data_IF_937966130489
#
_entry.id   IF_937966130489
#
_cell.length_a   1.000
_cell.length_b   1.000
_cell.length_c   1.000
_cell.angle_alpha   90.00
_cell.angle_beta   90.00
_cell.angle_gamma   90.00
#
_symmetry.space_group_name_H-M   'P 1'
#
loop_
_entity.id
_entity.type
_entity.pdbx_description
1 polymer ?
#
# COMPACT_ATOMS: atom_id res chain seq x y z
N UNK A 1 -62.40 -25.30 -49.91
CA UNK A 1 -61.07 -24.95 -49.11
C UNK A 1 -60.50 -23.61 -49.84
N UNK A 2 -60.23 -22.59 -50.08
CA UNK A 2 -59.76 -21.73 -51.19
C UNK A 2 -58.58 -21.08 -50.24
N UNK A 3 -57.39 -21.14 -50.28
CA UNK A 3 -55.75 -21.01 -49.62
C UNK A 3 -55.39 -19.25 -49.89
N UNK A 4 -56.15 -17.81 -49.47
CA UNK A 4 -55.85 -16.99 -50.33
C UNK A 4 -53.91 -16.64 -50.25
N UNK A 5 -53.21 -16.40 -51.07
CA UNK A 5 -52.18 -15.90 -51.32
C UNK A 5 -52.47 -14.87 -50.44
N UNK A 6 -51.17 -14.06 -49.98
CA UNK A 6 -50.68 -12.88 -49.10
C UNK A 6 -50.06 -12.25 -50.24
N UNK A 7 -50.59 -11.24 -50.89
CA UNK A 7 -49.64 -10.65 -51.85
C UNK A 7 -48.52 -9.96 -50.97
N UNK A 8 -47.25 -10.36 -50.32
CA UNK A 8 -46.78 -9.16 -50.05
C UNK A 8 -46.29 -7.94 -50.50
N UNK A 9 -46.67 -6.17 -50.38
CA UNK A 9 -46.41 -5.54 -51.57
C UNK A 9 -44.98 -5.08 -50.49
N UNK A 10 -44.18 -5.44 -51.92
CA UNK A 10 -42.37 -4.97 -51.69
C UNK A 10 -42.69 -3.08 -51.80
N UNK A 11 -42.33 -2.74 -50.39
CA UNK A 11 -42.14 -1.51 -50.10
C UNK A 11 -40.42 -1.30 -51.06
N UNK A 12 -40.97 0.34 -51.95
CA UNK A 12 -39.96 0.94 -52.23
C UNK A 12 -38.51 1.04 -51.54
N UNK A 13 -37.25 0.02 -51.87
CA UNK A 13 -36.06 0.58 -50.84
C UNK A 13 -36.02 2.14 -51.68
N UNK A 14 -36.12 2.93 -50.59
CA UNK A 14 -35.39 4.45 -50.52
C UNK A 14 -33.97 3.76 -49.96
N UNK A 15 -32.75 4.63 -50.72
CA UNK A 15 -31.48 4.56 -50.38
C UNK A 15 -31.71 5.45 -48.86
N UNK A 16 -30.83 5.00 -47.86
CA UNK A 16 -30.84 5.46 -46.46
C UNK A 16 -30.17 7.07 -47.19
N UNK A 17 -30.17 8.21 -46.63
CA UNK A 17 -29.65 9.21 -46.57
C UNK A 17 -27.82 9.57 -45.81
N UNK A 18 -26.99 10.14 -47.00
CA UNK A 18 -25.62 9.69 -46.23
C UNK A 18 -25.50 10.18 -45.01
N UNK A 19 -26.35 11.47 -44.56
CA UNK A 19 -26.34 11.63 -43.17
C UNK A 19 -26.95 10.75 -41.91
N UNK A 20 -27.55 9.51 -42.91
CA UNK A 20 -28.47 8.73 -41.82
C UNK A 20 -27.47 7.60 -41.77
N UNK A 21 -26.62 7.53 -42.55
CA UNK A 21 -25.60 6.27 -42.93
C UNK A 21 -24.35 6.69 -42.17
N UNK A 22 -23.86 7.77 -42.13
CA UNK A 22 -22.99 8.73 -41.17
C UNK A 22 -23.29 8.53 -39.56
N UNK A 23 -24.58 9.07 -39.15
CA UNK A 23 -24.80 8.89 -38.38
C UNK A 23 -25.30 7.70 -37.38
N UNK A 24 -25.38 6.49 -38.08
CA UNK A 24 -25.83 5.01 -37.64
C UNK A 24 -24.31 4.37 -37.31
N UNK A 25 -23.10 4.59 -38.22
CA UNK A 25 -21.78 4.19 -38.31
C UNK A 25 -21.67 5.29 -36.83
N UNK A 26 -21.23 6.36 -36.70
CA UNK A 26 -20.94 6.97 -35.82
C UNK A 26 -21.82 6.21 -34.37
N UNK A 27 -22.68 5.88 -34.04
CA UNK A 27 -23.34 5.40 -33.42
C UNK A 27 -22.77 4.03 -32.68
N UNK A 28 -22.70 3.15 -33.82
CA UNK A 28 -22.32 1.97 -33.71
C UNK A 28 -20.24 2.07 -33.20
N UNK A 29 -19.78 2.91 -33.19
CA UNK A 29 -18.36 3.23 -33.09
C UNK A 29 -18.49 3.55 -32.01
N UNK A 30 -19.54 4.21 -31.44
CA UNK A 30 -19.77 4.60 -30.03
C UNK A 30 -20.20 3.24 -28.78
N UNK A 31 -20.56 2.75 -29.17
CA UNK A 31 -21.36 1.31 -28.51
C UNK A 31 -20.23 0.59 -28.73
N UNK A 32 -19.83 0.13 -29.81
CA UNK A 32 -17.96 -0.83 -29.72
C UNK A 32 -17.42 -0.19 -28.71
N UNK A 33 -16.86 1.13 -28.48
CA UNK A 33 -16.21 1.76 -27.24
C UNK A 33 -16.75 1.64 -26.38
N UNK A 34 -18.15 1.71 -25.75
CA UNK A 34 -18.47 1.19 -24.55
C UNK A 34 -19.00 0.35 -24.12
N UNK A 35 -19.22 -0.83 -25.17
CA UNK A 35 -19.23 -2.03 -24.80
C UNK A 35 -17.66 -2.97 -24.28
N UNK A 36 -16.51 -2.33 -24.63
CA UNK A 36 -15.01 -3.25 -24.75
C UNK A 36 -14.77 -4.29 -25.86
N UNK A 37 -15.87 -4.19 -27.06
CA UNK A 37 -15.80 -4.95 -27.95
C UNK A 37 -14.40 -4.29 -28.23
N UNK A 38 -13.19 -4.98 -28.17
CA UNK A 38 -12.16 -4.30 -28.91
C UNK A 38 -11.99 -4.89 -30.39
N UNK A 39 -13.27 -4.79 -31.71
CA UNK A 39 -12.96 -5.02 -32.62
C UNK A 39 -11.73 -4.02 -33.05
N UNK A 40 -10.45 -4.82 -33.32
CA UNK A 40 -9.22 -4.43 -33.68
C UNK A 40 -9.18 -4.06 -35.49
N UNK A 41 -10.26 -3.28 -35.97
CA UNK A 41 -10.17 -3.03 -37.16
C UNK A 41 -9.89 -1.45 -36.98
N UNK A 42 -8.56 -1.15 -37.12
CA UNK A 42 -7.98 0.03 -37.43
C UNK A 42 -7.57 -0.07 -38.92
N UNK A 43 -7.59 0.51 -39.90
CA UNK A 43 -7.52 0.27 -41.14
C UNK A 43 -5.80 1.39 -40.70
N UNK A 44 -4.88 1.35 -40.72
CA UNK A 44 -3.45 2.09 -40.73
C UNK A 44 -3.65 3.24 -42.13
N UNK A 45 -4.15 4.49 -41.51
CA UNK A 45 -4.28 5.34 -42.87
C UNK A 45 -2.83 5.52 -43.00
N UNK A 46 -2.45 5.78 -44.12
CA UNK A 46 -0.73 6.06 -44.62
C UNK A 46 -0.35 7.24 -44.43
N UNK A 47 0.33 7.05 -43.32
CA UNK A 47 1.34 8.62 -42.90
C UNK A 47 1.50 8.90 -44.66
N UNK A 48 1.09 10.18 -45.17
CA UNK A 48 1.72 11.36 -45.91
C UNK A 48 2.59 11.96 -44.78
N UNK A 49 3.84 11.75 -45.19
CA UNK A 49 5.26 12.20 -45.39
C UNK A 49 5.19 13.79 -45.39
N UNK A 50 4.48 15.24 -44.90
CA UNK A 50 4.99 16.30 -44.98
C UNK A 50 6.60 16.56 -44.47
N UNK A 51 7.27 16.74 -45.56
CA UNK A 51 8.42 17.51 -44.93
C UNK A 51 8.93 18.53 -43.80
N UNK A 52 8.94 18.73 -43.26
CA UNK A 52 9.30 19.61 -42.34
C UNK A 52 9.67 20.96 -43.14
N UNK A 53 9.40 22.23 -43.36
CA UNK A 53 9.62 23.23 -43.25
C UNK A 53 9.40 24.29 -42.05
N UNK A 54 10.94 23.99 -41.74
CA UNK A 54 11.16 24.92 -40.73
C UNK A 54 11.39 26.49 -40.44
N UNK A 55 10.40 26.57 -39.83
CA UNK A 55 10.08 28.32 -39.48
C UNK A 55 9.48 28.83 -38.13
N UNK A 56 10.93 29.12 -37.88
CA UNK A 56 11.55 29.92 -36.32
C UNK A 56 10.23 31.00 -36.41
N UNK A 57 9.36 31.14 -35.09
CA UNK A 57 9.01 32.09 -34.83
C UNK A 57 9.04 32.38 -33.09
N UNK A 58 9.67 32.48 -32.61
CA UNK A 58 9.98 32.80 -31.17
C UNK A 58 9.10 33.51 -30.87
N UNK A 59 7.88 33.88 -30.36
CA UNK A 59 7.02 34.97 -29.61
C UNK A 59 6.89 34.38 -28.40
N UNK A 60 7.43 36.04 -27.30
CA UNK A 60 7.80 35.38 -25.74
C UNK A 60 6.54 35.31 -25.54
N UNK A 61 6.91 34.74 -23.87
CA UNK A 61 6.16 34.66 -22.65
C UNK A 61 5.28 35.80 -22.36
N UNK A 62 3.74 34.88 -21.80
CA UNK A 62 3.24 35.37 -21.32
C UNK A 62 3.20 34.24 -19.68
N UNK A 63 4.53 34.65 -19.31
CA UNK A 63 4.14 33.90 -17.41
C UNK A 63 3.33 34.64 -17.21
N UNK A 64 1.99 34.70 -16.88
CA UNK A 64 0.68 34.98 -16.10
C UNK A 64 0.58 33.90 -14.82
N UNK A 65 1.82 34.43 -13.63
CA UNK A 65 1.81 34.26 -12.25
C UNK A 65 -0.15 34.43 -11.41
N UNK A 66 -0.21 33.34 -12.23
CA UNK A 66 -1.73 32.96 -11.76
C UNK A 66 -1.70 32.22 -10.60
N UNK A 67 -1.70 32.27 -9.58
CA UNK A 67 -1.74 30.82 -8.17
C UNK A 67 -2.71 29.92 -8.18
N UNK A 68 -3.33 29.75 -9.77
CA UNK A 68 -4.13 28.70 -10.03
C UNK A 68 -3.01 27.44 -9.75
N UNK A 69 -3.41 26.61 -9.04
CA UNK A 69 -2.76 24.99 -9.02
C UNK A 69 -3.13 24.30 -10.39
N UNK A 70 -1.99 23.77 -11.29
CA UNK A 70 -1.94 23.77 -12.51
C UNK A 70 -2.15 22.12 -12.52
N UNK A 71 -3.25 21.39 -12.58
CA UNK A 71 -3.92 19.89 -12.50
C UNK A 71 -4.17 19.26 -13.49
N UNK A 72 -3.81 18.01 -13.77
CA UNK A 72 -4.37 17.32 -14.56
C UNK A 72 -5.22 15.73 -14.11
N UNK A 73 -6.05 15.46 -14.87
CA UNK A 73 -7.30 14.47 -14.37
C UNK A 73 -6.78 13.42 -15.07
N UNK A 74 -6.29 11.74 -14.95
CA UNK A 74 -6.00 10.60 -15.50
C UNK A 74 -7.30 10.36 -15.88
N UNK A 75 -6.72 9.84 -17.32
CA UNK A 75 -7.79 9.29 -18.16
C UNK A 75 -8.70 7.65 -17.62
N UNK A 76 -7.24 7.08 -17.34
CA UNK A 76 -7.57 6.19 -17.08
C UNK A 76 -8.64 5.35 -15.43
N UNK A 77 -8.22 5.92 -14.55
CA UNK A 77 -8.73 6.23 -12.91
C UNK A 77 -9.27 7.23 -12.29
N UNK A 78 -9.63 8.54 -13.15
CA UNK A 78 -10.17 10.18 -12.78
C UNK A 78 -9.32 10.69 -11.78
N UNK A 79 -7.96 10.17 -11.43
CA UNK A 79 -7.33 10.48 -10.80
C UNK A 79 -6.95 12.10 -10.55
N UNK A 80 -7.19 13.22 -10.10
CA UNK A 80 -6.47 14.39 -9.87
C UNK A 80 -4.91 14.63 -9.57
N UNK A 81 -3.72 14.56 -10.58
CA UNK A 81 -2.57 14.91 -10.45
C UNK A 81 -2.13 16.23 -10.43
N UNK A 82 -1.18 16.41 -9.78
CA UNK A 82 -0.50 18.35 -9.70
C UNK A 82 0.45 17.88 -10.82
N UNK A 83 0.16 19.37 -11.06
CA UNK A 83 1.66 19.39 -12.53
C UNK A 83 2.36 20.12 -11.99
N UNK A 84 3.46 19.39 -11.34
CA UNK A 84 5.20 20.55 -11.02
C UNK A 84 5.02 21.45 -12.03
N UNK A 85 5.82 22.36 -12.02
CA UNK A 85 6.42 23.19 -12.63
C UNK A 85 7.73 22.81 -13.51
N UNK A 86 7.57 22.99 -14.56
CA UNK A 86 8.54 22.35 -15.84
C UNK A 86 10.11 22.71 -15.41
N UNK A 87 10.46 23.54 -14.13
CA UNK A 87 11.54 23.74 -14.03
C UNK A 87 12.58 22.57 -12.59
N UNK A 88 12.24 21.90 -12.90
CA UNK A 88 13.03 20.86 -11.95
C UNK A 88 13.17 20.00 -12.98
N UNK A 89 14.60 19.69 -13.32
CA UNK A 89 15.60 18.83 -14.48
C UNK A 89 15.23 16.93 -14.28
N UNK A 90 14.09 16.94 -13.31
CA UNK A 90 13.72 14.99 -13.17
C UNK A 90 12.18 15.53 -14.02
N UNK A 91 12.17 15.23 -15.38
CA UNK A 91 11.28 15.48 -16.20
C UNK A 91 10.49 14.43 -16.00
N UNK A 92 10.61 13.32 -15.93
CA UNK A 92 9.97 11.96 -16.27
C UNK A 92 9.13 11.64 -15.05
N UNK A 93 9.18 12.15 -14.55
CA UNK A 93 8.47 11.20 -12.79
C UNK A 93 6.71 11.96 -12.91
N UNK A 94 6.81 13.41 -13.54
CA UNK A 94 5.45 14.38 -13.59
C UNK A 94 4.48 13.76 -14.50
N UNK A 95 4.77 12.68 -15.44
CA UNK A 95 4.08 12.37 -16.36
C UNK A 95 3.54 10.94 -15.98
N UNK A 96 3.09 10.22 -14.86
CA UNK A 96 3.07 9.16 -14.15
C UNK A 96 1.48 9.98 -13.52
N UNK A 97 0.24 8.92 -13.46
CA UNK A 97 -0.27 8.95 -12.56
C UNK A 97 -0.14 8.78 -11.35
N UNK A 98 -0.02 9.31 -10.02
CA UNK A 98 0.14 8.74 -8.58
C UNK A 98 -0.38 8.24 -8.21
N UNK A 99 -1.72 7.91 -8.71
CA UNK A 99 -2.98 6.30 -8.57
C UNK A 99 -2.62 5.04 -8.79
N UNK A 100 -2.54 5.01 -10.67
CA UNK A 100 -2.56 4.48 -11.07
C UNK A 100 -1.63 3.89 -11.94
N UNK A 101 -0.30 4.78 -11.71
CA UNK A 101 0.85 4.96 -12.60
C UNK A 101 0.98 4.86 -14.23
N UNK A 102 -0.39 5.24 -14.47
CA UNK A 102 -0.45 5.69 -15.97
C UNK A 102 0.02 6.98 -17.06
N UNK A 103 0.96 6.53 -17.57
CA UNK A 103 1.18 7.84 -18.53
C UNK A 103 0.70 8.81 -18.80
N UNK A 104 0.47 10.02 -18.69
CA UNK A 104 -0.13 11.64 -19.05
C UNK A 104 0.01 11.14 -20.55
N UNK A 105 -0.77 10.97 -21.46
CA UNK A 105 -0.73 11.06 -22.82
C UNK A 105 -0.70 12.70 -23.13
N UNK A 106 -0.03 13.03 -23.93
CA UNK A 106 0.66 14.55 -24.33
C UNK A 106 -0.78 14.84 -25.37
N UNK A 107 -1.33 14.21 -25.97
CA UNK A 107 -2.77 14.73 -26.63
C UNK A 107 -3.67 14.80 -26.33
N UNK A 108 -3.61 16.30 -25.92
CA UNK A 108 -5.12 16.88 -26.23
C UNK A 108 -6.37 16.34 -25.85
N UNK A 109 -6.60 16.35 -24.80
CA UNK A 109 -8.70 16.50 -23.96
C UNK A 109 -9.27 14.92 -24.33
N UNK A 110 -10.03 14.60 -23.98
CA UNK A 110 -11.21 13.62 -23.94
C UNK A 110 -11.48 13.37 -25.50
N UNK A 111 -11.29 12.35 -26.04
CA UNK A 111 -11.73 12.14 -27.68
C UNK A 111 -13.14 11.92 -28.02
N UNK A 112 -13.55 13.01 -27.71
CA UNK A 112 -15.40 12.82 -28.13
C UNK A 112 -15.24 11.95 -29.08
N UNK A 113 -16.33 10.59 -29.21
CA UNK A 113 -16.45 10.49 -29.90
C UNK A 113 -17.35 10.91 -31.69
N UNK A 114 -17.51 10.83 -32.48
CA UNK A 114 -18.40 10.60 -33.72
C UNK A 114 -19.97 11.28 -33.62
N UNK A 115 -20.52 10.16 -32.13
CA UNK A 115 -21.68 10.52 -31.98
C UNK A 115 -21.91 11.58 -31.13
N UNK A 116 -20.81 11.79 -29.91
CA UNK A 116 -20.87 12.82 -29.23
C UNK A 116 -20.84 14.23 -29.50
N UNK A 117 -19.93 14.31 -30.66
CA UNK A 117 -19.72 15.50 -31.54
C UNK A 117 -20.91 16.09 -32.16
N UNK A 118 -21.80 15.11 -32.71
CA UNK A 118 -22.64 15.14 -33.54
C UNK A 118 -24.13 15.23 -32.58
N UNK A 119 -23.91 15.62 -31.68
CA UNK A 119 -25.06 14.94 -30.34
C UNK A 119 -25.97 13.89 -30.34
N UNK A 120 -25.81 12.80 -31.05
CA UNK A 120 -26.40 11.12 -31.27
C UNK A 120 -26.65 11.18 -29.29
N UNK A 121 -25.52 11.28 -29.33
CA UNK A 121 -24.86 10.68 -27.49
C UNK A 121 -24.49 12.08 -26.79
N UNK A 122 -25.03 11.93 -25.65
CA UNK A 122 -24.93 13.20 -24.63
C UNK A 122 -23.17 12.84 -24.05
N UNK A 123 -22.87 14.38 -24.50
CA UNK A 123 -21.33 14.68 -24.16
C UNK A 123 -20.89 14.30 -22.96
N UNK A 124 -19.53 13.45 -22.48
CA UNK A 124 -19.68 12.98 -21.06
C UNK A 124 -20.16 14.28 -19.68
N UNK A 125 -20.14 13.54 -18.85
CA UNK A 125 -20.34 15.01 -17.75
C UNK A 125 -18.55 16.06 -17.60
N UNK A 126 -18.78 16.87 -17.36
CA UNK A 126 -17.24 18.01 -17.20
C UNK A 126 -16.64 17.50 -16.24
N UNK A 127 -15.54 17.73 -16.21
CA UNK A 127 -14.99 17.59 -14.90
C UNK A 127 -15.30 18.14 -13.23
N UNK A 128 -15.24 17.81 -12.29
CA UNK A 128 -15.72 18.71 -11.22
C UNK A 128 -15.33 20.01 -10.84
N UNK A 129 -15.04 21.14 -11.01
CA UNK A 129 -14.62 22.30 -10.36
C UNK A 129 -13.72 22.43 -9.14
N UNK A 130 -13.24 23.33 -8.70
CA UNK A 130 -12.75 23.71 -7.40
C UNK A 130 -13.68 23.46 -6.74
N UNK A 131 -14.38 24.28 -6.46
CA UNK A 131 -15.70 24.85 -5.63
C UNK A 131 -16.56 23.44 -5.35
N UNK A 132 -17.07 22.61 -6.69
CA UNK A 132 -17.66 21.47 -6.06
C UNK A 132 -17.02 20.17 -5.08
N UNK A 133 -15.84 20.54 -5.46
CA UNK A 133 -14.80 19.61 -4.55
C UNK A 133 -14.81 19.75 -3.29
N UNK A 134 -14.79 21.75 -2.71
CA UNK A 134 -14.66 21.92 -1.51
C UNK A 134 -16.16 21.81 -1.07
N UNK A 135 -17.52 21.76 -2.10
CA UNK A 135 -18.69 21.33 -1.39
C UNK A 135 -18.73 20.01 -1.25
N UNK A 136 -17.98 19.06 -1.95
CA UNK A 136 -17.94 17.30 -1.52
C UNK A 136 -17.24 17.12 -0.24
N UNK A 137 -15.98 17.85 -0.20
CA UNK A 137 -15.61 18.04 1.16
C UNK A 137 -15.99 18.40 2.29
N UNK A 138 -17.00 19.47 2.20
CA UNK A 138 -17.90 19.43 3.65
C UNK A 138 -18.66 19.14 3.72
N UNK A 139 -19.75 18.37 2.50
CA UNK A 139 -20.83 17.31 2.91
C UNK A 139 -20.00 15.99 3.57
N UNK A 140 -18.76 15.65 3.43
CA UNK A 140 -18.20 14.45 3.83
C UNK A 140 -18.24 15.44 5.51
N UNK A 141 -17.23 15.99 5.84
CA UNK A 141 -17.27 16.93 7.17
C UNK A 141 -18.35 16.76 8.03
N UNK A 142 -19.41 17.16 7.30
CA UNK A 142 -20.95 17.25 8.09
C UNK A 142 -21.50 16.16 8.59
N UNK A 143 -21.41 14.90 7.42
CA UNK A 143 -21.32 13.65 7.95
C UNK A 143 -20.78 13.12 8.92
N UNK A 144 -19.52 13.69 9.47
CA UNK A 144 -18.70 13.41 10.11
C UNK A 144 -17.44 12.62 9.81
N UNK A 145 -17.74 11.78 7.83
CA UNK A 145 -16.50 11.09 6.89
C UNK A 145 -15.33 10.99 7.49
N UNK A 146 -14.51 12.27 8.57
CA UNK A 146 -13.23 12.25 8.56
C UNK A 146 -12.65 11.87 9.96
N UNK A 147 -14.36 11.31 10.91
CA UNK A 147 -13.81 10.77 11.98
C UNK A 147 -14.45 9.30 11.61
N UNK A 148 -15.35 9.06 10.90
CA UNK A 148 -15.67 7.74 10.64
C UNK A 148 -14.05 6.56 10.17
N UNK A 149 -13.88 5.70 10.36
CA UNK A 149 -12.63 4.89 9.53
C UNK A 149 -13.29 4.72 7.85
N UNK A 150 -12.34 4.56 7.20
CA UNK A 150 -12.25 3.56 5.85
C UNK A 150 -13.47 2.52 6.19
N UNK A 151 -14.50 2.78 5.03
CA UNK A 151 -15.14 1.64 4.97
C UNK A 151 -14.87 0.32 4.17
N UNK A 152 -13.66 0.57 3.71
CA UNK A 152 -12.93 -0.72 2.64
C UNK A 152 -12.27 -1.44 3.80
N UNK A 153 -11.36 -0.83 4.89
CA UNK A 153 -10.58 -1.39 5.91
C UNK A 153 -10.90 -1.60 6.81
N UNK A 154 -11.98 -0.98 7.05
CA UNK A 154 -12.08 -0.17 8.53
C UNK A 154 -11.23 0.29 9.26
N UNK A 155 -9.62 0.90 8.96
CA UNK A 155 -9.48 1.51 9.81
C UNK A 155 -9.31 2.83 10.15
N UNK A 156 -8.71 3.84 10.82
CA UNK A 156 -8.55 4.81 10.34
C UNK A 156 -7.95 5.78 9.81
N UNK A 157 -8.57 7.05 9.13
CA UNK A 157 -7.68 7.69 7.87
C UNK A 157 -5.85 7.95 8.18
N UNK A 158 -6.01 8.90 9.34
CA UNK A 158 -4.99 8.91 10.20
C UNK A 158 -3.99 10.09 9.09
N UNK A 159 -2.66 9.58 8.86
CA UNK A 159 -1.75 10.22 8.51
C UNK A 159 -1.49 9.79 6.93
N UNK A 160 -2.28 8.85 6.60
CA UNK A 160 -2.05 8.50 5.25
C UNK A 160 -2.88 8.81 4.04
N UNK A 161 -2.60 9.14 2.89
CA UNK A 161 -3.27 8.89 1.82
C UNK A 161 -4.62 8.90 1.27
N UNK A 162 -5.67 9.37 1.43
CA UNK A 162 -6.76 9.65 1.31
C UNK A 162 -7.96 10.16 0.18
N UNK A 163 -8.67 9.83 -0.87
CA UNK A 163 -9.27 10.58 -1.27
C UNK A 163 -10.46 10.75 -0.94
N UNK A 164 -11.16 11.56 -1.63
CA UNK A 164 -12.66 11.80 -1.66
C UNK A 164 -13.28 11.97 -3.42
N UNK A 165 -14.69 10.71 -3.60
CA UNK A 165 -15.34 10.79 -4.51
C UNK A 165 -16.29 11.95 -4.73
N UNK A 166 -16.41 12.09 -6.02
CA UNK A 166 -17.21 12.90 -6.86
C UNK A 166 -18.85 12.59 -6.24
N UNK A 167 -19.09 11.89 -5.17
CA UNK A 167 -20.58 10.86 -4.81
C UNK A 167 -20.02 11.83 -3.03
N UNK A 168 -19.13 12.24 -2.37
CA UNK A 168 -18.80 12.86 -1.15
C UNK A 168 -18.20 11.72 -0.85
N UNK A 169 -18.24 10.70 -1.00
CA UNK A 169 -17.67 9.34 0.33
C UNK A 169 -16.47 9.77 -0.26
N UNK A 170 -15.24 9.32 1.27
CA UNK A 170 -14.28 9.10 1.76
C UNK A 170 -13.24 7.52 1.88
N UNK A 171 -12.50 7.30 1.14
CA UNK A 171 -11.90 6.23 1.31
C UNK A 171 -10.08 6.36 1.58
N UNK A 172 -9.23 5.18 2.09
CA UNK A 172 -7.68 5.50 1.43
C UNK A 172 -7.34 5.05 0.48
N UNK A 173 -6.31 6.06 -0.68
CA UNK A 173 -5.73 5.85 -1.93
C UNK A 173 -5.75 4.30 -2.21
N UNK A 174 -4.78 3.72 -1.37
CA UNK A 174 -4.77 2.23 -1.44
C UNK A 174 -6.07 1.11 -1.43
N UNK A 175 -6.70 1.64 -0.73
CA UNK A 175 -8.38 0.93 -0.22
C UNK A 175 -8.90 1.06 -1.88
N UNK A 176 -9.22 2.31 -2.34
CA UNK A 176 -10.31 2.33 -3.30
C UNK A 176 -9.48 1.82 -5.00
N UNK A 177 -8.06 1.93 -4.46
CA UNK A 177 -7.31 1.33 -5.98
C UNK A 177 -7.33 0.05 -5.79
N UNK A 178 -6.91 -0.35 -5.02
CA UNK A 178 -7.34 -1.90 -4.78
C UNK A 178 -8.92 -2.56 -5.33
N UNK A 179 -9.75 -1.83 -4.97
CA UNK A 179 -11.19 -2.29 -5.04
C UNK A 179 -11.29 -1.92 -6.72
N UNK A 180 -11.04 -0.95 -7.04
CA UNK A 180 -11.12 -0.61 -8.58
C UNK A 180 -9.92 -2.12 -8.95
N UNK A 181 -9.08 -2.38 -8.99
CA UNK A 181 -8.54 -3.47 -9.31
C UNK A 181 -9.27 -4.21 -9.05
N UNK A 182 -9.49 -4.97 -8.10
CA UNK A 182 -10.29 -6.20 -8.42
C UNK A 182 -11.66 -6.62 -9.11
N UNK A 183 -12.66 -5.15 -9.33
CA UNK A 183 -13.69 -5.23 -9.98
C UNK A 183 -13.68 -5.58 -11.58
N UNK A 184 -12.17 -5.81 -12.11
CA UNK A 184 -11.65 -6.37 -13.27
C UNK A 184 -12.40 -5.34 -14.65
N UNK A 185 -13.31 -4.10 -14.72
CA UNK A 185 -14.42 -3.68 -14.89
C UNK A 185 -13.91 -2.36 -15.35
N UNK A 186 -13.66 -1.61 -16.49
CA UNK A 186 -13.76 -0.14 -16.56
C UNK A 186 -14.43 0.72 -16.17
N UNK A 187 -15.49 0.30 -15.08
CA UNK A 187 -16.67 0.71 -14.22
C UNK A 187 -15.63 1.32 -13.15
N UNK A 188 -15.84 1.86 -12.56
CA UNK A 188 -15.63 3.27 -11.32
C UNK A 188 -17.42 3.64 -10.81
N UNK A 189 -17.25 2.60 -9.67
CA UNK A 189 -18.37 2.10 -9.07
C UNK A 189 -18.14 2.55 -7.52
N UNK A 190 -18.55 3.68 -6.89
CA UNK A 190 -18.24 3.70 -5.31
C UNK A 190 -19.14 2.74 -4.38
N UNK A 191 -18.48 2.19 -3.74
CA UNK A 191 -18.19 1.49 -2.89
C UNK A 191 -19.41 1.20 -2.01
N UNK A 192 -19.99 2.58 -1.94
CA UNK A 192 -21.31 2.95 -0.42
C UNK A 192 -22.19 2.90 -1.17
N UNK A 193 -22.28 4.09 -2.39
CA UNK A 193 -23.29 4.74 -2.80
C UNK A 193 -23.76 4.07 -3.79
N UNK A 194 -22.87 3.09 -4.80
CA UNK A 194 -23.28 2.49 -5.95
C UNK A 194 -23.06 3.26 -7.33
N UNK A 195 -23.01 4.82 -7.08
CA UNK A 195 -23.06 6.00 -7.84
C UNK A 195 -21.63 5.36 -9.26
N UNK A 196 -21.83 5.34 -10.08
CA UNK A 196 -21.09 5.02 -11.97
C UNK A 196 -20.15 6.02 -11.85
N UNK A 197 -19.23 6.15 -12.37
CA UNK A 197 -18.22 6.72 -13.27
C UNK A 197 -17.72 8.49 -12.14
N UNK A 198 -17.62 8.07 -10.86
CA UNK A 198 -17.49 8.61 -10.03
C UNK A 198 -15.66 9.41 -10.26
N UNK A 199 -15.59 10.80 -9.78
CA UNK A 199 -14.25 11.39 -10.13
C UNK A 199 -13.28 11.16 -8.68
N UNK A 200 -11.95 11.72 -8.48
CA UNK A 200 -11.78 11.41 -7.68
C UNK A 200 -10.64 12.17 -6.87
N UNK A 201 -10.24 12.42 -6.11
CA UNK A 201 -9.27 13.66 -5.56
C UNK A 201 -8.90 13.48 -4.13
N UNK A 202 -7.57 13.43 -4.38
CA UNK A 202 -6.85 13.19 -3.36
C UNK A 202 -7.17 14.57 -2.30
N UNK A 203 -7.33 13.96 -0.46
CA UNK A 203 -7.71 15.61 0.15
C UNK A 203 -6.82 14.93 1.43
N UNK A 204 -7.01 16.32 2.03
CA UNK A 204 -5.92 16.50 2.98
C UNK A 204 -6.68 16.69 4.70
N UNK A 205 -8.40 16.72 4.41
CA UNK A 205 -8.86 16.93 5.08
C UNK A 205 -9.14 16.09 6.56
N UNK A 206 -8.80 14.37 6.22
CA UNK A 206 -8.83 14.02 7.43
C UNK A 206 -7.59 13.49 7.99
N UNK A 207 -6.45 13.83 7.15
CA UNK A 207 -5.31 14.23 7.98
C UNK A 207 -4.78 15.27 8.83
N UNK A 208 -5.86 16.32 8.36
CA UNK A 208 -6.22 17.54 9.25
C UNK A 208 -6.69 17.31 10.18
N UNK A 209 -8.06 16.94 10.57
CA UNK A 209 -8.38 16.26 11.81
C UNK A 209 -7.61 15.62 12.72
N UNK A 210 -6.94 14.45 11.98
CA UNK A 210 -6.22 13.61 12.73
C UNK A 210 -4.88 14.03 13.52
N UNK A 211 -4.41 14.74 13.00
CA UNK A 211 -3.53 16.01 13.66
C UNK A 211 -4.04 16.52 14.80
N UNK A 212 -4.81 17.40 14.33
CA UNK A 212 -5.96 18.28 15.51
C UNK A 212 -6.10 17.12 16.55
N UNK A 213 -6.56 16.12 16.60
CA UNK A 213 -7.21 15.22 17.72
C UNK A 213 -5.95 14.62 17.98
N UNK A 214 -4.61 14.35 17.65
CA UNK A 214 -3.38 14.32 18.11
C UNK A 214 -2.98 15.10 19.21
N UNK A 215 -2.77 16.49 18.68
CA UNK A 215 -2.19 17.52 19.11
C UNK A 215 -3.11 17.78 20.79
N UNK A 216 -4.57 17.79 20.58
CA UNK A 216 -5.42 17.68 21.94
C UNK A 216 -5.37 16.76 22.67
N UNK A 217 -4.85 15.65 21.98
CA UNK A 217 -4.88 14.26 22.98
C UNK A 217 -3.49 14.71 23.78
N UNK A 218 -2.51 14.82 23.32
CA UNK A 218 -0.93 15.68 23.74
C UNK A 218 -1.15 16.59 24.70
N UNK A 219 -1.66 17.52 24.16
CA UNK A 219 -1.71 18.84 25.01
C UNK A 219 -2.38 18.19 26.68
N UNK A 220 -3.71 17.55 26.57
CA UNK A 220 -4.21 16.96 27.16
C UNK A 220 -3.36 16.38 28.28
N UNK A 221 -2.49 15.37 27.81
CA UNK A 221 -1.84 14.58 28.37
C UNK A 221 -0.30 15.46 29.24
N UNK A 222 0.16 16.13 28.51
CA UNK A 222 1.49 17.39 28.94
C UNK A 222 0.45 18.36 29.85
N UNK A 223 -0.55 18.71 29.97
CA UNK A 223 -1.31 19.83 30.83
C UNK A 223 -1.49 18.74 31.85
N UNK A 224 -1.95 17.98 32.15
CA UNK A 224 -1.85 16.81 32.85
C UNK A 224 -0.99 16.49 33.80
N UNK A 225 0.08 15.84 33.12
CA UNK A 225 1.56 15.88 33.91
C UNK A 225 2.11 17.41 34.47
N UNK A 226 1.92 18.62 33.57
CA UNK A 226 2.56 19.89 34.54
C UNK A 226 2.08 20.12 35.39
N UNK A 227 0.63 20.21 35.56
CA UNK A 227 -0.21 20.33 36.70
C UNK A 227 0.21 19.36 37.87
N UNK A 228 0.23 18.58 37.72
CA UNK A 228 0.22 17.00 38.55
C UNK A 228 2.13 17.51 39.13
N UNK A 229 2.59 17.84 38.51
CA UNK A 229 3.99 18.34 38.90
C UNK A 229 4.44 19.22 39.79
N UNK A 230 3.60 20.31 39.38
CA UNK A 230 3.45 21.65 39.92
C UNK A 230 2.44 21.11 41.56
N UNK A 231 1.54 20.47 41.77
CA UNK A 231 0.70 20.32 42.38
C UNK A 231 1.62 19.06 43.31
N UNK A 232 2.40 18.36 43.25
CA UNK A 232 3.42 17.60 43.91
C UNK A 232 4.00 19.07 44.99
N UNK A 233 4.78 20.11 44.74
CA UNK A 233 5.22 21.07 45.32
C UNK A 233 4.36 22.07 46.01
N UNK A 234 3.27 22.34 45.54
CA UNK A 234 1.95 22.79 46.47
C UNK A 234 1.86 21.75 47.65
N UNK A 235 1.38 20.63 47.33
CA UNK A 235 1.17 19.46 48.35
C UNK A 235 2.24 19.26 49.41
N UNK A 236 3.24 19.23 48.87
CA UNK A 236 4.45 19.33 50.04
C UNK A 236 4.17 20.66 50.74
N UNK A 237 4.24 22.08 50.30
CA UNK A 237 4.12 23.37 51.32
C UNK A 237 2.74 22.66 51.86
N UNK A 238 1.55 22.64 51.58
CA UNK A 238 0.70 22.65 52.33
C UNK A 238 0.93 21.39 53.45
N UNK A 239 1.30 20.17 53.00
CA UNK A 239 1.59 19.06 54.62
C UNK A 239 2.90 19.66 55.30
N UNK A 240 4.22 20.28 54.80
CA UNK A 240 4.88 20.75 55.84
C UNK A 240 4.25 21.63 56.64
N UNK A 241 3.25 22.22 56.02
CA UNK A 241 2.73 23.70 57.22
C UNK A 241 1.75 22.74 58.02
N UNK A 242 1.84 21.31 58.23
CA UNK A 242 0.98 21.19 59.24
C UNK A 242 -0.58 20.49 59.30
N UNK A 243 -0.86 21.42 57.88
CA UNK A 243 -2.29 21.69 57.38
C UNK A 243 -2.91 20.04 56.73
N UNK A 244 -4.07 19.74 56.88
CA UNK A 244 -4.65 18.90 56.09
C UNK A 244 -4.72 17.41 57.11
N UNK A 245 -5.78 16.13 56.46
CA UNK A 245 -5.75 14.72 57.37
C UNK A 245 -4.42 14.66 57.65
N UNK A 246 -4.37 14.04 58.78
CA UNK A 246 -3.13 13.21 59.10
C UNK A 246 -2.66 12.14 58.18
N UNK A 247 -3.50 11.26 58.12
CA UNK A 247 -3.71 10.01 57.08
C UNK A 247 -3.48 10.37 55.67
N UNK A 248 -4.00 11.22 54.89
CA UNK A 248 -3.59 11.63 53.71
C UNK A 248 -2.32 12.47 53.62
N UNK A 249 -1.72 13.57 55.09
CA UNK A 249 -0.07 13.84 54.86
C UNK A 249 0.79 12.47 55.29
N UNK A 250 0.59 12.02 56.22
CA UNK A 250 1.38 10.71 56.22
C UNK A 250 1.49 9.60 54.97
N UNK A 251 0.24 9.16 53.99
CA UNK A 251 0.43 8.32 52.93
C UNK A 251 0.97 9.63 52.00
N UNK A 252 1.38 10.44 51.74
CA UNK A 252 2.19 11.32 50.84
C UNK A 252 3.73 11.35 51.03
N UNK A 253 4.04 11.93 52.70
CA UNK A 253 5.74 11.46 52.52
C UNK A 253 5.74 10.32 52.53
N UNK A 254 5.37 9.25 52.66
CA UNK A 254 5.58 7.74 52.43
C UNK A 254 5.65 7.93 51.55
N UNK A 255 4.54 7.74 50.22
CA UNK A 255 4.77 7.49 48.84
C UNK A 255 6.61 8.56 48.12
N UNK A 256 6.82 9.76 49.15
CA UNK A 256 8.03 10.55 48.70
C UNK A 256 9.43 10.21 48.81
N UNK A 257 8.97 9.35 50.01
CA UNK A 257 10.39 8.42 50.58
C UNK A 257 10.73 7.57 49.98
N UNK A 258 9.16 6.61 49.73
CA UNK A 258 8.97 5.23 48.65
C UNK A 258 9.55 5.54 47.23
N UNK A 259 9.20 6.78 46.32
CA UNK A 259 9.79 7.58 45.45
C UNK A 259 11.27 7.23 45.12
N UNK A 260 11.75 7.98 46.60
CA UNK A 260 13.38 8.37 46.70
C UNK A 260 14.39 7.10 46.51
N UNK A 261 13.57 6.00 47.61
CA UNK A 261 14.17 4.68 47.68
C UNK A 261 14.20 4.08 46.21
N UNK A 262 12.95 4.05 45.78
CA UNK A 262 13.27 3.43 43.90
C UNK A 262 13.97 4.07 43.23
N UNK A 263 14.40 5.33 43.04
CA UNK A 263 15.28 5.69 42.28
C UNK A 263 16.92 5.64 42.92
N UNK A 264 16.89 5.54 44.01
CA UNK A 264 17.99 4.86 44.66
C UNK A 264 18.36 2.90 44.67
N UNK A 265 17.55 2.62 44.23
CA UNK A 265 17.41 1.17 43.87
C UNK A 265 18.01 0.89 42.47
N UNK A 266 17.24 1.70 41.75
CA UNK A 266 17.28 2.05 39.98
C UNK A 266 18.95 2.44 40.08
N UNK A 267 19.34 3.10 40.37
CA UNK A 267 20.75 3.74 40.37
C UNK A 267 21.51 2.48 40.58
N UNK A 268 21.40 1.84 41.74
CA UNK A 268 22.04 0.65 41.99
C UNK A 268 22.28 -0.62 40.83
N UNK A 269 21.13 -0.93 40.76
CA UNK A 269 21.02 -1.56 39.18
C UNK A 269 21.61 -1.46 38.21
N UNK A 270 21.50 -0.08 37.73
CA UNK A 270 21.90 0.68 36.79
C UNK A 270 23.63 0.41 37.27
N UNK A 271 24.33 0.35 38.45
CA UNK A 271 25.57 0.21 38.43
C UNK A 271 26.15 -0.98 38.28
N UNK A 272 25.24 -2.05 38.71
CA UNK A 272 26.22 -3.23 38.72
C UNK A 272 25.39 -3.71 36.92
N UNK A 273 24.48 -3.64 36.46
CA UNK A 273 24.92 -3.85 35.02
C UNK A 273 25.89 -2.50 34.37
N UNK A 274 26.65 -1.82 35.04
CA UNK A 274 27.65 -1.82 34.02
C UNK A 274 28.74 -2.01 34.20
N UNK A 275 29.06 -2.84 35.22
CA UNK A 275 30.08 -3.68 36.14
C UNK A 275 30.08 -4.69 35.18
N UNK A 276 28.83 -5.53 35.49
CA UNK A 276 28.67 -6.35 35.14
C UNK A 276 29.12 -6.35 32.91
N UNK A 277 28.94 -5.18 32.35
CA UNK A 277 29.02 -4.91 30.92
C UNK A 277 30.51 -4.63 31.01
N UNK A 278 31.33 -4.47 31.77
CA UNK A 278 32.98 -4.21 31.64
C UNK A 278 33.78 -5.08 32.08
N UNK A 279 33.15 -6.15 32.86
CA UNK A 279 33.45 -7.70 33.19
C UNK A 279 32.97 -8.34 31.71
N UNK A 280 32.29 -8.60 31.27
CA UNK A 280 32.06 -9.23 29.40
C UNK A 280 32.95 -8.65 28.34
N UNK A 281 33.77 -7.30 28.47
CA UNK A 281 34.54 -6.48 27.95
C UNK A 281 36.20 -7.11 28.29
N UNK A 282 36.28 -7.69 29.58
CA UNK A 282 37.69 -8.49 29.93
C UNK A 282 37.45 -9.76 29.71
N UNK A 283 36.26 -10.67 30.26
CA UNK A 283 36.38 -11.80 29.23
C UNK A 283 36.68 -11.42 27.69
N UNK A 284 36.03 -10.95 27.17
CA UNK A 284 35.84 -10.62 25.50
C UNK A 284 37.59 -10.93 25.32
N UNK A 285 38.06 -9.18 25.63
CA UNK A 285 39.77 -8.99 26.11
C UNK A 285 40.45 -10.07 26.59
N UNK A 286 40.03 -10.76 27.65
CA UNK A 286 40.88 -12.39 27.74
C UNK A 286 40.51 -13.33 26.19
N UNK A 287 39.87 -13.63 26.22
CA UNK A 287 39.41 -14.91 25.04
C UNK A 287 40.29 -14.03 23.22
N UNK A 288 40.04 -13.43 23.41
CA UNK A 288 41.20 -12.64 21.90
C UNK A 288 42.35 -12.82 22.24
N UNK A 289 42.77 -12.71 23.13
CA UNK A 289 44.16 -12.54 23.75
C UNK A 289 44.67 -14.06 24.01
N UNK A 290 43.45 -14.89 24.43
CA UNK A 290 43.73 -16.49 24.26
C UNK A 290 43.80 -17.03 22.81
N UNK A 291 42.95 -16.79 21.87
CA UNK A 291 43.27 -16.86 20.19
C UNK A 291 44.24 -16.62 20.23
N UNK A 292 45.04 -15.37 19.95
CA UNK A 292 46.62 -14.35 19.52
C UNK A 292 47.46 -15.93 20.15
N UNK A 293 47.53 -16.57 21.39
CA UNK A 293 48.10 -16.89 21.53
C UNK A 293 47.85 -18.80 21.47
N UNK A 294 46.77 -19.18 20.87
CA UNK A 294 46.56 -20.25 20.16
C UNK A 294 46.90 -20.32 18.93
N UNK A 295 47.32 -19.34 18.18
CA UNK A 295 48.42 -19.36 16.99
C UNK A 295 49.01 -20.53 17.00
N UNK A 296 49.16 -21.91 17.03
CA UNK A 296 49.85 -23.13 16.37
C UNK A 296 48.70 -24.33 16.61
N UNK A 297 47.58 -24.32 16.05
CA UNK A 297 46.83 -25.69 15.50
C UNK A 297 45.86 -25.03 14.25
N UNK A 298 45.96 -25.44 12.66
CA UNK A 298 45.45 -24.81 11.66
C UNK A 298 44.12 -24.33 11.54
N UNK A 299 44.40 -23.00 10.77
CA UNK A 299 43.03 -22.34 10.74
C UNK A 299 42.35 -23.49 9.23
N UNK A 300 40.88 -23.38 9.65
CA UNK A 300 40.22 -23.45 8.30
C UNK A 300 39.62 -22.36 7.53
N UNK A 301 39.40 -21.40 6.51
CA UNK A 301 39.24 -20.32 6.22
C UNK A 301 37.75 -20.01 6.50
N UNK A 302 37.41 -19.07 6.47
CA UNK A 302 36.47 -17.95 6.81
C UNK A 302 36.57 -16.53 6.47
N UNK A 303 35.59 -16.00 5.54
CA UNK A 303 35.65 -14.65 4.90
C UNK A 303 34.62 -13.71 5.66
N UNK A 304 34.67 -12.53 5.86
CA UNK A 304 33.96 -11.64 6.82
C UNK A 304 32.82 -10.67 6.98
N UNK A 305 31.44 -11.05 5.68
CA UNK A 305 30.66 -10.40 5.14
C UNK A 305 29.57 -11.13 5.96
N UNK A 306 29.37 -12.12 6.68
CA UNK A 306 27.87 -12.47 7.27
C UNK A 306 28.07 -13.21 8.43
N UNK A 307 27.99 -13.00 9.86
CA UNK A 307 28.34 -14.07 11.20
C UNK A 307 27.22 -14.77 10.82
N UNK A 308 26.90 -15.91 9.75
CA UNK A 308 26.73 -17.32 10.58
C UNK A 308 27.71 -18.37 10.05
N UNK A 309 27.72 -19.52 10.14
CA UNK A 309 28.38 -20.13 9.87
C UNK A 309 28.07 -20.93 8.34
N UNK A 310 28.55 -20.59 7.49
CA UNK A 310 28.44 -21.75 6.19
C UNK A 310 28.54 -23.05 6.90
N UNK A 311 27.04 -23.54 6.68
CA UNK A 311 27.24 -25.45 6.10
C UNK A 311 27.93 -25.42 4.63
N UNK A 312 28.77 -26.13 4.99
CA UNK A 312 29.48 -26.48 3.75
C UNK A 312 28.65 -27.96 3.95
N UNK A 313 28.61 -27.88 2.38
CA UNK A 313 27.77 -29.60 1.96
C UNK A 313 28.09 -30.41 2.77
N UNK A 314 26.87 -31.03 3.93
CA UNK A 314 26.85 -32.03 4.62
C UNK A 314 26.38 -31.87 5.97
N UNK A 315 25.35 -31.00 6.34
CA UNK A 315 24.62 -31.36 7.62
C UNK A 315 22.94 -31.22 7.57
N UNK A 316 22.62 -32.29 6.49
CA UNK A 316 21.36 -32.81 6.31
C UNK A 316 20.83 -33.52 6.83
N UNK A 317 21.86 -34.29 7.99
CA UNK A 317 21.29 -35.61 8.51
C UNK A 317 21.38 -34.91 10.47
N UNK A 318 21.86 -34.09 10.48
CA UNK A 318 21.12 -33.22 12.08
C UNK A 318 19.73 -32.33 11.56
N UNK A 319 19.85 -31.79 10.31
CA UNK A 319 18.75 -30.91 10.31
C UNK A 319 17.44 -31.60 10.26
N UNK A 320 17.58 -32.87 9.76
CA UNK A 320 16.82 -34.44 9.26
C UNK A 320 16.65 -34.85 10.98
N UNK A 321 17.34 -35.15 11.61
CA UNK A 321 17.35 -35.50 13.35
C UNK A 321 16.47 -33.81 13.91
N UNK A 322 16.67 -33.03 13.70
CA UNK A 322 15.46 -31.71 13.89
C UNK A 322 14.15 -31.68 13.86
N UNK A 323 14.25 -31.94 12.78
CA UNK A 323 12.58 -31.88 11.98
C UNK A 323 11.97 -33.28 12.49
N UNK A 324 12.94 -34.42 12.60
CA UNK A 324 12.23 -35.98 13.44
C UNK A 324 12.09 -35.41 14.93
N UNK A 325 12.52 -34.74 15.61
CA UNK A 325 12.30 -34.26 17.16
C UNK A 325 11.11 -33.12 16.98
N UNK A 326 11.27 -32.48 16.10
CA UNK A 326 9.58 -31.62 16.27
C UNK A 326 8.29 -32.38 15.78
N UNK A 327 8.33 -33.64 15.42
CA UNK A 327 7.24 -34.37 15.02
C UNK A 327 6.30 -33.47 14.19
N UNK A 328 6.49 -32.63 13.39
CA UNK A 328 5.54 -32.13 12.51
C UNK A 328 4.64 -33.13 11.24
N UNK A 329 3.35 -33.44 11.76
CA UNK A 329 2.73 -34.18 11.09
C UNK A 329 1.50 -34.06 10.20
N UNK A 330 1.84 -32.81 9.79
CA UNK A 330 0.53 -31.91 8.99
C UNK A 330 1.50 -31.07 8.08
N UNK A 331 1.22 -30.57 6.35
CA UNK A 331 1.70 -29.44 5.67
C UNK A 331 1.42 -28.37 5.99
N UNK A 332 2.33 -26.96 6.78
CA UNK A 332 1.61 -26.04 6.76
C UNK A 332 0.72 -25.53 5.64
N UNK A 333 1.21 -25.99 4.17
CA UNK A 333 0.48 -24.70 3.34
C UNK A 333 -1.12 -25.29 3.20
N UNK A 334 -1.00 -26.72 3.21
CA UNK A 334 -2.52 -27.79 2.86
C UNK A 334 -2.84 -28.04 3.66
N UNK A 335 -2.71 -27.91 5.07
CA UNK A 335 -3.68 -28.41 6.55
C UNK A 335 -3.25 -29.90 6.12
N UNK A 336 -3.00 -30.41 5.16
CA UNK A 336 -3.32 -32.59 5.13
C UNK A 336 -2.03 -33.36 6.19
N UNK A 337 -2.84 -33.81 6.49
CA UNK A 337 -1.38 -34.50 7.28
C UNK A 337 -0.73 -35.46 6.38
N UNK A 338 0.96 -35.48 6.81
CA UNK A 338 1.87 -36.37 5.54
C UNK A 338 1.50 -37.70 5.39
N UNK A 339 2.30 -38.20 4.27
CA UNK A 339 1.39 -39.92 4.12
C UNK A 339 2.02 -40.76 5.30
N UNK A 340 2.16 -42.01 5.72
CA UNK A 340 2.97 -43.16 6.62
C UNK A 340 4.79 -43.56 5.97
N UNK A 341 4.63 -43.63 4.59
CA UNK A 341 6.01 -43.09 4.21
C UNK A 341 7.05 -41.80 3.68
N UNK A 342 6.21 -40.96 4.05
CA UNK A 342 6.98 -39.27 4.08
C UNK A 342 7.12 -39.29 2.29
N UNK A 343 6.30 -40.02 1.33
CA UNK A 343 6.45 -40.14 0.16
C UNK A 343 6.20 -38.65 -0.35
N UNK A 344 7.21 -38.09 -1.24
CA UNK A 344 6.53 -36.86 -1.58
C UNK A 344 6.32 -35.60 -0.52
N UNK A 345 7.26 -35.24 0.24
CA UNK A 345 7.70 -34.16 1.31
C UNK A 345 8.90 -34.30 1.02
N UNK A 346 9.41 -32.85 1.04
CA UNK A 346 10.42 -31.68 0.71
C UNK A 346 10.81 -31.41 2.19
N UNK A 347 11.81 -31.32 2.89
CA UNK A 347 12.66 -30.94 3.76
C UNK A 347 13.22 -29.61 3.69
N UNK A 348 13.41 -28.37 4.25
CA UNK A 348 13.90 -27.14 4.00
C UNK A 348 14.71 -27.26 5.50
N UNK A 349 15.99 -26.29 4.71
CA UNK A 349 16.91 -26.32 5.39
C UNK A 349 16.78 -25.56 7.30
N UNK A 350 15.88 -24.87 7.29
CA UNK A 350 14.95 -24.63 8.39
C UNK A 350 14.66 -25.21 8.99
N UNK A 351 14.60 -26.87 9.20
CA UNK A 351 13.92 -28.17 9.33
C UNK A 351 12.46 -27.88 9.63
N UNK A 352 11.45 -27.29 8.75
CA UNK A 352 10.29 -27.68 8.27
C UNK A 352 10.03 -28.77 7.22
N UNK A 353 8.50 -29.07 7.07
CA UNK A 353 8.81 -30.01 6.01
C UNK A 353 7.25 -30.01 5.23
N UNK A 354 7.08 -30.11 4.03
CA UNK A 354 5.95 -29.80 3.46
C UNK A 354 5.62 -30.64 2.30
N UNK A 355 4.53 -30.68 1.48
CA UNK A 355 4.48 -31.43 0.42
C UNK A 355 5.12 -30.35 -0.93
N UNK A 356 6.06 -31.90 -1.70
CA UNK A 356 6.91 -31.29 -2.59
C UNK A 356 5.60 -30.55 -3.61
N UNK A 357 4.61 -30.95 -4.04
CA UNK A 357 3.65 -29.89 -4.94
C UNK A 357 3.34 -28.94 -4.16
N UNK A 358 3.15 -28.97 -2.78
CA UNK A 358 2.69 -27.82 -1.95
C UNK A 358 3.78 -26.53 -1.88
N UNK A 359 4.54 -27.02 -1.47
CA UNK A 359 5.99 -26.11 -1.85
C UNK A 359 6.41 -25.53 -3.25
N UNK A 360 6.51 -26.47 -4.20
CA UNK A 360 6.29 -25.85 -5.84
C UNK A 360 5.37 -25.06 -6.01
N UNK A 361 4.01 -25.35 -5.48
CA UNK A 361 3.06 -24.55 -5.75
C UNK A 361 3.34 -22.61 -5.12
N UNK A 362 3.70 -22.92 -3.96
CA UNK A 362 3.81 -21.95 -3.14
C UNK A 362 5.53 -20.89 -3.54
N UNK A 363 6.12 -21.68 -4.11
CA UNK A 363 7.22 -20.70 -4.99
C UNK A 363 7.17 -20.34 -5.86
N UNK A 364 6.18 -21.21 -6.92
CA UNK A 364 5.45 -20.43 -8.41
C UNK A 364 4.37 -19.18 -8.26
N UNK A 365 3.95 -19.10 -6.58
CA UNK A 365 2.90 -18.28 -6.36
C UNK A 365 3.86 -16.64 -5.59
N UNK A 366 5.58 -17.07 -5.41
CA UNK A 366 6.30 -15.94 -4.53
C UNK A 366 6.39 -15.17 -5.47
N UNK A 367 5.71 -13.56 -5.21
CA UNK A 367 5.87 -12.28 -5.47
C UNK A 367 7.72 -11.31 -5.31
N UNK A 368 8.17 -12.08 -4.58
CA UNK A 368 9.33 -11.75 -3.93
C UNK A 368 10.61 -12.86 -4.94
N UNK A 369 11.51 -12.42 -5.28
CA UNK A 369 13.03 -13.28 -5.75
C UNK A 369 14.14 -13.84 -4.85
N UNK A 370 13.23 -14.47 -3.71
CA UNK A 370 13.59 -15.08 -2.91
C UNK A 370 12.77 -16.28 -2.23
N UNK A 371 13.43 -17.50 -2.44
CA UNK A 371 12.34 -18.55 -1.90
C UNK A 371 12.93 -18.29 -0.05
N UNK A 372 11.23 -18.03 0.36
CA UNK A 372 11.31 -18.18 1.87
C UNK A 372 10.45 -18.93 2.27
N UNK A 373 10.65 -19.56 3.83
CA UNK A 373 9.91 -20.27 4.35
C UNK A 373 8.38 -20.29 4.63
N UNK A 374 7.56 -20.38 4.59
CA UNK A 374 6.01 -20.26 4.87
C UNK A 374 5.72 -19.99 6.25
N UNK A 375 6.59 -21.12 7.02
CA UNK A 375 6.84 -20.76 8.79
C UNK A 375 7.58 -20.04 9.40
N UNK A 376 8.93 -19.98 8.86
CA UNK A 376 9.85 -19.18 9.38
C UNK A 376 10.45 -18.18 8.79
N UNK A 377 9.97 -17.88 7.75
CA UNK A 377 10.30 -16.84 6.57
C UNK A 377 12.16 -16.82 6.22
N UNK A 378 12.38 -17.53 7.26
CA UNK A 378 13.54 -17.61 6.71
C UNK A 378 13.64 -18.35 5.36
N UNK A 379 15.44 -17.52 4.61
CA UNK A 379 15.83 -18.03 3.37
C UNK A 379 16.53 -19.55 3.49
N UNK A 380 15.96 -20.43 2.09
CA UNK A 380 15.90 -22.21 2.77
C UNK A 380 16.37 -22.80 1.49
N UNK A 381 16.64 -23.68 1.44
CA UNK A 381 17.19 -24.45 0.34
C UNK A 381 16.46 -25.64 0.62
N UNK A 382 16.19 -27.16 -0.37
CA UNK A 382 14.47 -27.91 0.05
C UNK A 382 15.43 -28.89 -0.52
N UNK A 383 15.51 -30.36 0.14
CA UNK A 383 16.02 -31.52 -0.08
C UNK A 383 14.65 -32.29 0.00
N UNK A 384 14.48 -33.59 -0.63
CA UNK A 384 13.31 -34.71 -0.66
C UNK A 384 13.82 -35.57 0.58
N UNK A 385 12.80 -35.78 1.01
CA UNK A 385 12.63 -36.49 2.82
C UNK A 385 13.33 -37.96 2.03
N UNK A 386 12.71 -38.63 1.54
CA UNK A 386 13.12 -39.79 1.44
C UNK A 386 14.96 -40.27 0.89
N UNK A 387 15.18 -39.16 0.58
CA UNK A 387 16.77 -39.26 0.06
C UNK A 387 17.73 -38.92 1.26
N UNK A 388 17.41 -37.95 2.33
CA UNK A 388 17.38 -37.90 3.16
C UNK A 388 17.30 -39.86 4.77
N UNK A 389 16.24 -40.12 4.10
CA UNK A 389 15.61 -41.09 4.71
C UNK A 389 16.62 -42.28 4.58
N UNK A 390 17.56 -41.99 3.09
CA UNK A 390 18.58 -43.63 2.49
C UNK A 390 20.24 -43.12 3.01
N UNK A 391 20.23 -42.13 4.05
CA UNK A 391 21.67 -41.30 4.27
C UNK A 391 21.88 -42.20 5.45
N UNK A 392 21.24 -42.87 5.42
CA UNK A 392 21.78 -43.87 7.55
C UNK A 392 22.47 -44.81 7.04
#
# INVERSE_FOLDING_TARGET
MRRARRTEATRPYTKPDKSTIINAAALQDHLARSITLDLHLHPRRPQKSTQAENNGNLTARSVSNSGYRCVWVCETCTFENDKRPRSSSSGRESDRCSACGMQRSQQLGPRLTLAQKRGLVSRPRPKLTRDEWEHCEQQAQARGDTKHPCSICRAPFGVKEHVILSCSHMFHLDCITSFERFLRTNQHVCPLCRKQDYQKRCTTVASAFHREHSAKRIQAVFRGFATRRQAATLWQKFYSSGKGDPTCRRRFFANRVGKTTDRLVTAMSKRDDSIDALLAEFDKSLSMSRRVFQGHVPETDTDPATGIPFPGGDDWLAIFTKARARDERECAICINPFSSSMKGVSLLSCSHAFHSQCLSAFEHFNIYEVSLCPVCRAGYHSQTWLHLAHLK
#
